data_IF_547807569578
#
_entry.id   IF_547807569578
#
_cell.length_a   1.000
_cell.length_b   1.000
_cell.length_c   1.000
_cell.angle_alpha   90.00
_cell.angle_beta   90.00
_cell.angle_gamma   90.00
#
_symmetry.space_group_name_H-M   'P 1'
#
loop_
_entity.id
_entity.type
_entity.pdbx_description
1 polymer ?
#
# COMPACT_ATOMS: atom_id res chain seq x y z
N UNK A 1 -23.61 6.79 -8.31
CA UNK A 1 -24.07 7.09 -7.13
C UNK A 1 -25.08 6.22 -6.47
N UNK A 2 -24.50 4.81 -6.44
CA UNK A 2 -25.33 3.66 -6.01
C UNK A 2 -24.91 3.72 -4.58
N UNK A 3 -23.76 4.07 -3.58
CA UNK A 3 -24.09 4.26 -1.99
C UNK A 3 -24.64 5.12 -1.59
N UNK A 4 -25.41 6.26 -1.93
CA UNK A 4 -26.46 7.38 -1.92
C UNK A 4 -27.47 6.94 -1.79
N UNK A 5 -28.14 5.89 -3.31
CA UNK A 5 -29.22 5.40 -3.58
C UNK A 5 -29.41 4.51 -2.27
N UNK A 6 -28.61 3.97 -2.35
CA UNK A 6 -28.87 2.67 -0.76
C UNK A 6 -29.48 3.18 0.29
N UNK A 7 -28.57 3.98 0.89
CA UNK A 7 -28.42 4.77 2.49
C UNK A 7 -28.94 6.31 2.49
N UNK A 8 -29.41 6.63 1.53
CA UNK A 8 -29.72 8.20 1.34
C UNK A 8 -31.07 8.61 2.25
N UNK A 9 -31.76 7.40 2.30
CA UNK A 9 -33.33 7.39 2.87
C UNK A 9 -32.74 7.90 4.57
N UNK A 10 -31.31 7.18 4.54
CA UNK A 10 -30.89 6.89 6.10
C UNK A 10 -30.07 8.75 6.23
N UNK A 11 -29.33 8.72 5.34
CA UNK A 11 -28.21 9.89 5.74
C UNK A 11 -28.43 10.73 4.31
N UNK A 12 -29.51 11.48 4.31
CA UNK A 12 -29.86 12.29 3.06
C UNK A 12 -28.84 13.56 2.57
N UNK A 13 -27.91 13.95 3.79
CA UNK A 13 -26.56 14.43 3.71
C UNK A 13 -25.16 14.61 2.79
N UNK A 14 -25.26 13.16 3.00
CA UNK A 14 -24.30 12.45 2.17
C UNK A 14 -24.85 12.70 0.83
N UNK A 15 -25.15 13.24 0.04
CA UNK A 15 -25.67 13.91 -0.90
C UNK A 15 -24.61 14.96 -2.03
N UNK A 16 -24.43 15.93 -0.30
CA UNK A 16 -23.26 16.72 -0.40
C UNK A 16 -21.91 16.21 -0.61
N UNK A 17 -21.37 15.27 -0.81
CA UNK A 17 -20.19 14.79 -1.31
C UNK A 17 -20.15 13.29 -1.72
N UNK A 18 -21.38 13.18 -2.25
CA UNK A 18 -21.42 12.20 -3.32
C UNK A 18 -21.10 12.13 -4.60
N UNK A 19 -19.90 12.10 -4.91
CA UNK A 19 -19.32 13.04 -6.09
C UNK A 19 -18.34 11.69 -6.50
N UNK A 20 -17.88 11.18 -7.95
CA UNK A 20 -17.36 10.71 -8.75
C UNK A 20 -17.23 9.13 -8.02
N UNK A 21 -16.11 8.57 -7.85
CA UNK A 21 -16.24 6.84 -7.85
C UNK A 21 -15.27 6.74 -6.53
N UNK A 22 -15.86 5.41 -6.04
CA UNK A 22 -14.85 4.84 -5.00
C UNK A 22 -14.52 3.23 -5.11
N UNK A 23 -13.16 3.49 -4.69
CA UNK A 23 -12.80 2.03 -4.85
C UNK A 23 -12.98 1.41 -3.76
N UNK A 24 -13.19 0.02 -3.58
CA UNK A 24 -14.07 -0.89 -2.93
C UNK A 24 -12.97 -2.24 -2.87
N UNK A 25 -12.44 -2.71 -1.98
CA UNK A 25 -11.58 -4.06 -1.96
C UNK A 25 -13.28 -5.37 -2.16
N UNK A 26 -12.64 -6.04 -2.94
CA UNK A 26 -13.67 -7.84 -2.57
C UNK A 26 -13.32 -8.05 -1.92
N UNK A 27 -14.20 -9.41 -1.48
CA UNK A 27 -13.67 -10.15 -0.10
C UNK A 27 -12.79 -11.15 -0.23
N UNK A 28 -12.30 -11.19 -1.36
CA UNK A 28 -10.61 -11.85 -1.23
C UNK A 28 -9.27 -11.10 -0.92
N UNK A 29 -10.01 -9.33 -0.78
CA UNK A 29 -9.07 -8.52 -0.87
C UNK A 29 -8.36 -7.97 0.02
N UNK A 30 -7.23 -7.65 0.81
CA UNK A 30 -7.02 -7.06 1.78
C UNK A 30 -5.78 -5.83 1.83
N UNK A 31 -5.40 -5.33 2.32
CA UNK A 31 -3.96 -4.32 2.51
C UNK A 31 -2.86 -5.06 1.91
N UNK A 32 -2.98 -6.48 2.63
CA UNK A 32 -1.48 -7.21 1.81
C UNK A 32 -1.62 -7.66 0.58
N UNK A 33 -3.08 -8.49 0.38
CA UNK A 33 -2.92 -9.02 -0.90
C UNK A 33 -2.77 -7.55 -2.25
N UNK A 34 -3.48 -6.73 -2.13
CA UNK A 34 -2.83 -5.30 -2.72
C UNK A 34 -1.34 -4.94 -2.74
N UNK A 35 -1.02 -5.07 -1.98
CA UNK A 35 0.31 -4.76 -1.31
C UNK A 35 0.99 -5.55 -2.41
N UNK A 36 1.17 -7.05 -2.43
CA UNK A 36 1.22 -8.03 -3.42
C UNK A 36 0.97 -7.70 -4.72
N UNK A 37 -0.25 -7.52 -4.85
CA UNK A 37 -0.01 -6.94 -6.30
C UNK A 37 0.16 -5.91 -6.84
N UNK A 38 0.26 -4.58 -6.39
CA UNK A 38 1.24 -3.43 -6.64
C UNK A 38 2.58 -3.79 -6.79
N UNK A 39 3.33 -4.64 -5.83
CA UNK A 39 4.75 -4.98 -5.82
C UNK A 39 5.05 -6.23 -6.89
N UNK A 40 4.12 -7.02 -7.33
CA UNK A 40 4.16 -7.80 -8.16
C UNK A 40 4.37 -7.18 -9.94
N UNK A 41 3.38 -5.74 -9.98
CA UNK A 41 3.21 -5.23 -11.15
C UNK A 41 4.45 -4.27 -11.26
N UNK A 42 5.23 -3.62 -9.96
CA UNK A 42 6.44 -2.21 -9.67
C UNK A 42 7.36 -3.84 -10.28
N UNK A 43 7.77 -5.10 -10.13
CA UNK A 43 8.85 -5.73 -10.53
C UNK A 43 8.97 -6.54 -12.37
N UNK A 44 7.69 -5.69 -12.45
CA UNK A 44 7.47 -7.03 -13.82
C UNK A 44 8.69 -5.91 -15.26
N UNK A 45 10.10 -7.51 -15.78
CA UNK A 45 11.00 -6.55 -16.15
C UNK A 45 12.39 -6.28 -15.35
N UNK A 46 12.18 -6.51 -13.91
CA UNK A 46 13.12 -6.27 -12.93
C UNK A 46 13.77 -7.09 -12.44
N UNK A 47 14.94 -7.89 -12.38
CA UNK A 47 15.59 -8.55 -11.57
C UNK A 47 15.12 -8.80 -9.70
N UNK A 48 14.64 -9.24 -9.75
CA UNK A 48 14.40 -10.02 -8.54
C UNK A 48 15.96 -10.17 -7.60
N UNK A 49 16.36 -10.97 -8.41
CA UNK A 49 17.47 -11.36 -7.36
C UNK A 49 18.47 -10.08 -7.24
N UNK A 50 17.76 -9.01 -7.14
CA UNK A 50 18.88 -7.85 -7.09
C UNK A 50 18.29 -7.06 -6.00
N UNK A 51 16.74 -7.01 -5.21
CA UNK A 51 16.48 -6.84 -4.20
C UNK A 51 16.70 -7.06 -3.20
N UNK A 52 17.33 -5.74 -2.02
CA UNK A 52 17.77 -6.45 -1.01
C UNK A 52 16.98 -5.64 0.36
N UNK A 53 16.42 -5.12 -0.11
CA UNK A 53 15.37 -4.94 1.11
C UNK A 53 13.59 -4.97 0.54
N UNK A 54 12.68 -5.21 1.48
CA UNK A 54 10.96 -4.94 1.30
C UNK A 54 10.62 -4.10 2.43
N UNK A 55 10.06 -2.53 2.49
CA UNK A 55 9.50 -1.93 3.35
C UNK A 55 8.00 -2.27 3.24
N UNK A 56 6.74 -2.51 3.79
CA UNK A 56 5.81 -2.25 3.99
C UNK A 56 5.26 -1.09 5.08
N UNK A 57 4.00 -0.43 4.14
CA UNK A 57 3.78 0.46 4.63
C UNK A 57 1.95 -0.01 4.86
N UNK A 58 1.24 -0.09 6.10
CA UNK A 58 -0.12 -0.19 6.44
C UNK A 58 -0.72 0.42 7.30
N UNK A 59 -1.81 1.41 7.20
CA UNK A 59 -2.47 2.00 8.89
C UNK A 59 -3.72 0.85 9.04
N UNK A 60 -4.18 -0.37 7.91
CA UNK A 60 -4.79 -1.23 7.78
C UNK A 60 -4.08 -2.97 7.67
N UNK A 61 -3.05 -2.95 8.18
CA UNK A 61 -2.50 -4.82 8.50
C UNK A 61 -3.11 -5.31 9.13
N UNK A 62 -3.55 -6.65 8.43
CA UNK A 62 -4.30 -7.99 9.07
C UNK A 62 -3.84 -8.21 10.10
N UNK A 63 -2.78 -8.39 10.15
CA UNK A 63 -1.80 -8.83 11.99
C UNK A 63 -0.85 -7.61 12.47
N UNK A 64 -0.81 -8.13 14.12
CA UNK A 64 -0.28 -6.96 14.72
C UNK A 64 0.84 -7.57 14.93
N UNK A 65 1.08 -8.93 15.25
CA UNK A 65 2.26 -9.77 15.53
C UNK A 65 3.04 -10.10 14.50
N UNK A 66 2.41 -10.16 13.28
CA UNK A 66 3.09 -11.00 11.92
C UNK A 66 4.09 -10.08 11.14
N UNK A 67 5.06 -9.94 10.54
CA UNK A 67 5.65 -9.26 9.72
C UNK A 67 5.16 -9.77 8.19
N UNK A 68 4.22 -8.56 7.69
CA UNK A 68 3.70 -8.57 6.24
C UNK A 68 4.94 -8.46 5.35
N UNK A 69 5.47 -7.36 5.48
CA UNK A 69 7.13 -7.22 4.71
C UNK A 69 7.51 -8.48 4.15
N UNK A 70 7.63 -9.84 5.47
CA UNK A 70 8.23 -11.37 5.08
C UNK A 70 6.85 -11.91 4.63
N UNK A 71 5.83 -11.50 4.57
CA UNK A 71 4.37 -12.46 3.68
C UNK A 71 4.82 -12.20 2.18
N UNK A 72 4.70 -10.35 2.29
CA UNK A 72 4.49 -10.04 0.42
C UNK A 72 6.43 -10.56 -0.45
N UNK A 73 7.52 -10.34 0.73
CA UNK A 73 8.41 -11.33 0.59
C UNK A 73 8.34 -12.56 -0.19
N UNK A 74 7.87 -13.52 0.02
CA UNK A 74 7.48 -14.88 0.48
C UNK A 74 6.73 -14.99 -0.98
N UNK A 75 5.04 -14.02 -1.26
CA UNK A 75 4.49 -14.30 -2.15
C UNK A 75 5.47 -13.81 -3.28
N UNK A 76 6.01 -13.13 -3.74
CA UNK A 76 6.78 -12.29 -4.88
C UNK A 76 7.85 -13.40 -5.28
N UNK A 77 8.54 -14.03 -4.32
CA UNK A 77 9.57 -15.19 -4.57
C UNK A 77 10.70 -14.30 -4.70
N UNK A 78 11.44 -13.80 -3.25
CA UNK A 78 12.29 -12.76 -3.04
C UNK A 78 12.90 -13.77 -2.83
N UNK A 79 14.29 -13.37 -2.37
CA UNK A 79 15.35 -14.02 -1.53
C UNK A 79 15.19 -14.27 -0.23
N UNK A 80 15.85 -15.20 0.29
CA UNK A 80 15.48 -15.11 2.19
C UNK A 80 16.22 -14.15 3.33
N UNK A 81 17.45 -14.11 2.54
CA UNK A 81 18.27 -12.92 3.23
C UNK A 81 18.58 -11.67 3.07
N UNK A 82 16.64 -10.80 2.38
CA UNK A 82 16.29 -9.49 2.41
C UNK A 82 16.33 -9.06 3.66
N UNK A 83 16.48 -7.33 3.93
CA UNK A 83 15.76 -6.72 4.91
C UNK A 83 14.57 -6.39 5.01
N UNK A 84 13.38 -6.60 5.92
CA UNK A 84 12.07 -6.53 5.99
C UNK A 84 11.72 -5.37 6.87
N UNK A 85 11.01 -5.06 6.81
CA UNK A 85 10.12 -4.14 7.78
C UNK A 85 8.74 -3.71 7.53
N UNK A 86 8.01 -3.24 8.57
CA UNK A 86 6.93 -2.48 8.43
C UNK A 86 6.70 -1.32 8.85
N UNK A 87 5.67 -0.59 8.42
CA UNK A 87 5.56 1.04 9.30
C UNK A 87 4.35 1.15 8.99
N UNK A 88 4.09 1.60 10.19
CA UNK A 88 2.43 1.63 10.67
C UNK A 88 2.03 2.53 11.83
N UNK A 89 0.77 2.92 12.56
CA UNK A 89 0.72 3.45 12.84
C UNK A 89 -0.58 5.02 12.61
N UNK A 90 0.31 5.50 11.63
CA UNK A 90 0.17 7.00 11.24
C UNK A 90 -0.16 7.20 9.50
N UNK A 91 -0.88 7.45 9.01
CA UNK A 91 -1.06 7.62 7.35
C UNK A 91 0.45 7.91 6.81
N UNK A 92 1.38 9.04 7.70
CA UNK A 92 2.79 9.09 7.37
C UNK A 92 3.52 7.36 7.10
N UNK A 93 3.27 6.50 7.48
CA UNK A 93 4.39 5.20 7.10
C UNK A 93 4.60 5.15 5.82
N UNK A 94 3.90 5.53 4.79
CA UNK A 94 4.32 5.24 3.38
C UNK A 94 5.11 6.31 2.97
N UNK A 95 5.59 7.50 3.99
CA UNK A 95 5.98 8.68 3.58
C UNK A 95 7.73 7.97 4.46
N UNK A 96 7.35 7.66 5.75
CA UNK A 96 8.57 7.02 6.84
C UNK A 96 9.23 5.89 6.28
N UNK A 97 8.46 4.99 5.25
CA UNK A 97 9.04 4.00 4.63
C UNK A 97 9.85 4.48 3.39
N UNK A 98 9.17 5.37 2.35
CA UNK A 98 9.94 5.88 1.39
C UNK A 98 11.26 6.94 1.80
N UNK A 99 11.06 7.61 2.80
CA UNK A 99 12.17 7.90 3.18
C UNK A 99 13.38 7.06 3.61
N UNK A 100 13.21 6.18 4.32
CA UNK A 100 13.97 5.01 4.95
C UNK A 100 14.55 4.29 3.77
N UNK A 101 13.87 4.01 2.78
CA UNK A 101 14.13 3.40 1.24
C UNK A 101 15.20 4.19 0.68
N UNK A 102 15.00 5.76 0.55
CA UNK A 102 15.97 6.44 0.11
C UNK A 102 17.56 6.75 0.68
N UNK A 103 17.10 6.40 2.07
CA UNK A 103 18.47 6.52 2.62
C UNK A 103 19.41 4.68 2.60
N UNK A 104 18.48 4.23 2.50
CA UNK A 104 18.89 2.79 2.09
C UNK A 104 19.68 2.57 0.96
N UNK A 105 19.07 3.39 -0.05
CA UNK A 105 19.22 3.54 -1.59
C UNK A 105 20.86 4.16 -1.95
N UNK A 106 20.66 5.27 -1.22
CA UNK A 106 21.75 6.02 -1.17
C UNK A 106 23.13 5.44 -0.67
N UNK A 107 22.88 4.19 0.20
CA UNK A 107 23.85 3.35 0.64
C UNK A 107 24.25 2.43 -0.39
N UNK A 108 23.60 2.35 -1.57
CA UNK A 108 23.69 1.23 -2.45
C UNK A 108 22.76 0.01 -2.57
N UNK A 109 21.68 -0.13 -1.73
CA UNK A 109 21.02 -0.96 -1.71
C UNK A 109 19.76 -0.53 -2.81
N UNK A 110 18.81 -1.86 -3.35
CA UNK A 110 17.64 -1.75 -3.65
C UNK A 110 16.89 -2.11 -3.09
N UNK A 111 15.82 -0.98 -2.48
CA UNK A 111 14.76 -1.49 -1.70
C UNK A 111 13.27 -1.13 -2.55
N UNK A 112 12.54 -2.30 -1.87
CA UNK A 112 11.12 -2.16 -2.92
C UNK A 112 9.74 -1.57 -1.27
N UNK A 113 9.76 -0.35 -1.78
CA UNK A 113 8.90 -0.13 -0.54
C UNK A 113 7.00 0.05 -1.30
N UNK A 114 6.19 -0.95 -0.53
CA UNK A 114 4.69 -0.88 -0.62
C UNK A 114 4.45 -0.45 0.20
N UNK A 115 3.04 0.47 -0.37
CA UNK A 115 2.35 0.97 0.78
C UNK A 115 0.80 0.33 0.27
N UNK A 116 -0.05 0.19 1.26
CA UNK A 116 -1.74 -0.53 0.98
C UNK A 116 -2.22 -0.06 1.79
N UNK A 117 -3.87 0.27 1.82
CA UNK A 117 -4.51 0.62 3.15
C UNK A 117 -5.69 -0.05 2.39
N UNK A 118 -6.69 -0.65 3.29
CA UNK A 118 -8.19 -1.16 3.42
C UNK A 118 -8.56 -0.44 4.38
N UNK A 119 -9.67 0.42 4.30
CA UNK A 119 -9.94 1.61 5.27
C UNK A 119 -11.42 1.02 5.36
N UNK A 120 -11.96 0.28 6.91
CA UNK A 120 -13.21 -0.15 7.31
C UNK A 120 -13.92 1.42 7.54
N UNK A 121 -14.91 1.04 7.03
CA UNK A 121 -16.36 2.63 7.09
C UNK A 121 -17.39 2.62 7.56
N UNK A 122 -17.81 3.35 8.08
CA UNK A 122 -19.19 3.04 8.79
C UNK A 122 -20.53 3.13 7.95
N UNK A 123 -21.33 2.19 7.38
CA UNK A 123 -22.74 2.46 6.33
C UNK A 123 -22.81 4.10 6.71
N UNK A 124 -23.34 4.97 5.95
CA UNK A 124 -24.20 6.28 6.11
C UNK A 124 -22.67 7.32 6.60
N UNK A 125 -21.74 7.12 6.93
CA UNK A 125 -21.24 8.50 7.22
C UNK A 125 -20.35 8.54 6.13
N UNK A 126 -19.81 10.33 6.21
CA UNK A 126 -19.05 10.80 5.56
C UNK A 126 -17.99 10.26 4.80
N UNK A 127 -17.43 9.13 5.54
CA UNK A 127 -15.70 8.49 5.40
C UNK A 127 -16.17 6.69 4.09
N UNK A 128 -17.46 6.91 4.15
CA UNK A 128 -17.71 5.65 3.36
C UNK A 128 -17.96 6.64 1.71
N UNK A 129 -17.85 7.43 1.46
CA UNK A 129 -17.86 8.45 0.54
C UNK A 129 -16.44 8.81 0.49
N UNK A 130 -15.41 9.34 1.09
CA UNK A 130 -14.26 9.82 1.45
C UNK A 130 -12.58 9.14 0.83
N UNK A 131 -13.32 7.56 1.70
CA UNK A 131 -12.31 6.98 1.87
C UNK A 131 -12.26 5.71 0.86
N UNK A 132 -11.14 5.46 0.03
CA UNK A 132 -11.10 4.14 -1.01
C UNK A 132 -9.69 3.09 -0.81
N UNK A 133 -9.86 1.91 -1.08
CA UNK A 133 -9.14 1.21 -0.96
C UNK A 133 -8.16 0.78 -1.77
N UNK A 134 -6.65 0.95 -1.58
CA UNK A 134 -5.90 0.54 -2.98
C UNK A 134 -4.25 0.43 -2.36
N UNK A 135 -3.40 0.23 -3.07
CA UNK A 135 -2.17 0.57 -2.91
C UNK A 135 -1.12 0.79 -4.12
N UNK A 136 0.18 0.92 -3.83
CA UNK A 136 1.38 1.42 -4.90
C UNK A 136 2.19 0.55 -3.93
N UNK A 137 3.73 0.70 -5.08
CA UNK A 137 5.22 0.09 -5.10
C UNK A 137 5.69 0.95 -5.62
N UNK A 138 6.56 1.18 -5.06
CA UNK A 138 8.08 1.56 -5.64
C UNK A 138 9.43 1.19 -5.62
N UNK A 139 10.07 0.67 -6.38
CA UNK A 139 11.34 0.03 -6.39
C UNK A 139 12.27 1.51 -6.32
N UNK A 140 12.95 1.82 -5.51
CA UNK A 140 14.56 2.24 -5.04
C UNK A 140 15.79 1.72 -5.26
N UNK A 141 16.31 2.74 -6.16
CA UNK A 141 17.54 2.40 -5.97
C UNK A 141 18.93 3.83 -6.78
N UNK A 142 19.76 3.41 -6.72
CA UNK A 142 21.23 4.54 -7.34
C UNK A 142 21.25 4.35 -8.88
N UNK A 143 20.55 3.14 -10.02
CA UNK A 143 20.81 2.44 -11.12
C UNK A 143 19.89 2.74 -11.76
N UNK A 144 19.99 3.38 -13.03
CA UNK A 144 18.26 3.20 -14.02
C UNK A 144 17.29 4.34 -13.51
N UNK A 145 17.34 4.97 -12.70
CA UNK A 145 16.01 5.54 -11.86
C UNK A 145 15.02 6.66 -13.09
N UNK A 146 13.96 6.52 -12.34
CA UNK A 146 12.84 7.55 -13.32
C UNK A 146 13.05 9.35 -12.66
N UNK A 147 13.04 8.85 -11.59
CA UNK A 147 13.26 10.45 -10.60
C UNK A 147 14.39 9.81 -9.76
N UNK A 148 14.92 11.52 -8.91
CA UNK A 148 15.65 11.36 -8.55
C UNK A 148 15.55 12.16 -6.97
N UNK A 149 15.88 12.21 -6.02
CA UNK A 149 15.38 12.99 -4.54
C UNK A 149 16.28 13.79 -4.10
N UNK A 150 16.28 14.38 -4.08
CA UNK A 150 17.66 15.81 -4.09
C UNK A 150 17.32 16.93 -2.55
#
# INVERSE_FOLDING_TARGET
MSIYQQIGWLAPALIMVAQGERSMCNWDEDSLTMAVAAARDCLTGMDKGKIDALYSASTTMPFADRLHAGIVATALNLREDIGSADFSSTQRAGTTALIAALEAAANGKRVLVTASDRRETRAGSFYEMWFGDGAASLLLGNQEVVAEFK
#
